data_IF_520716357898
#
_entry.id   IF_520716357898
#
_cell.length_a   1.000
_cell.length_b   1.000
_cell.length_c   1.000
_cell.angle_alpha   90.00
_cell.angle_beta   90.00
_cell.angle_gamma   90.00
#
_symmetry.space_group_name_H-M   'P 1'
#
loop_
_entity.id
_entity.type
_entity.pdbx_description
1 polymer ?
#
# COMPACT_ATOMS: atom_id res chain seq x y z
N UNK A 1 24.14 -3.55 26.55
CA UNK A 1 23.61 -3.54 25.37
C UNK A 1 23.42 -4.56 24.46
N UNK A 2 22.75 -5.38 23.80
CA UNK A 2 23.16 -6.60 22.39
C UNK A 2 24.24 -5.32 21.21
N UNK A 3 24.79 -6.09 20.65
CA UNK A 3 26.01 -5.71 19.81
C UNK A 3 24.85 -5.29 19.00
N UNK A 4 24.72 -3.80 18.40
CA UNK A 4 23.65 -3.78 17.46
C UNK A 4 24.35 -3.72 16.13
N UNK A 5 23.89 -4.62 15.46
CA UNK A 5 24.60 -5.05 13.90
C UNK A 5 24.24 -4.15 13.00
N UNK A 6 25.69 -4.07 12.87
CA UNK A 6 25.74 -2.70 11.65
C UNK A 6 25.01 -2.58 9.98
N UNK A 7 25.03 -4.08 9.40
CA UNK A 7 24.09 -4.11 8.48
C UNK A 7 24.40 -5.55 8.24
N UNK A 8 23.19 -6.31 7.53
CA UNK A 8 23.08 -7.40 6.86
C UNK A 8 24.34 -8.25 6.28
N UNK A 9 25.02 -7.17 5.37
CA UNK A 9 26.07 -7.86 4.57
C UNK A 9 27.22 -7.85 5.64
N UNK A 10 27.85 -7.32 6.43
CA UNK A 10 28.82 -7.29 7.54
C UNK A 10 28.52 -8.58 8.17
N UNK A 11 27.28 -9.35 8.68
CA UNK A 11 26.95 -10.79 8.79
C UNK A 11 26.86 -11.33 7.37
N UNK A 12 26.69 -11.54 6.25
CA UNK A 12 27.36 -12.29 5.77
C UNK A 12 28.38 -12.25 5.13
N UNK A 13 29.39 -11.64 5.07
CA UNK A 13 30.67 -11.41 5.10
C UNK A 13 31.74 -12.04 5.62
N UNK A 14 30.77 -13.05 6.68
CA UNK A 14 31.48 -13.94 7.16
C UNK A 14 30.97 -15.56 6.60
N UNK A 15 30.43 -15.77 5.64
CA UNK A 15 30.32 -16.83 5.24
C UNK A 15 31.18 -17.36 3.92
N UNK A 16 31.60 -18.62 3.51
CA UNK A 16 32.47 -18.97 2.33
C UNK A 16 31.61 -18.58 1.34
N UNK A 17 32.98 -17.76 0.06
CA UNK A 17 32.51 -17.21 -1.14
C UNK A 17 31.60 -18.07 -1.68
N UNK A 18 31.28 -19.50 -1.89
CA UNK A 18 30.48 -19.64 -2.76
C UNK A 18 28.88 -19.75 -2.13
N UNK A 19 28.62 -20.05 -0.41
CA UNK A 19 27.49 -19.60 -0.05
C UNK A 19 27.26 -18.57 0.42
N UNK A 20 28.39 -17.52 0.15
CA UNK A 20 28.06 -16.20 -0.11
C UNK A 20 27.15 -15.49 -1.10
N UNK A 21 27.94 -16.12 -2.81
CA UNK A 21 27.07 -15.68 -4.06
C UNK A 21 25.86 -16.20 -3.91
N UNK A 22 25.61 -17.48 -3.59
CA UNK A 22 24.64 -18.52 -3.68
C UNK A 22 23.21 -17.59 -2.56
N UNK A 23 23.66 -17.28 -1.72
CA UNK A 23 22.52 -16.49 -0.39
C UNK A 23 22.57 -14.85 -1.54
N UNK A 24 23.69 -14.67 -1.77
CA UNK A 24 22.79 -12.94 -2.52
C UNK A 24 22.57 -13.35 -3.89
N UNK A 25 22.45 -14.19 -4.52
CA UNK A 25 21.79 -14.77 -5.80
C UNK A 25 20.04 -14.86 -5.40
N UNK A 26 20.36 -15.24 -4.18
CA UNK A 26 18.71 -15.69 -3.43
C UNK A 26 17.88 -14.37 -2.87
N UNK A 27 19.04 -13.59 -1.75
CA UNK A 27 18.40 -11.98 -1.39
C UNK A 27 17.95 -11.51 -2.23
N UNK A 28 19.37 -10.91 -2.74
CA UNK A 28 19.35 -9.60 -3.49
C UNK A 28 19.27 -9.83 -5.01
N UNK A 29 19.52 -11.47 -5.73
CA UNK A 29 18.53 -11.26 -7.11
C UNK A 29 20.01 -11.54 -7.91
N UNK A 30 21.18 -10.61 -7.66
CA UNK A 30 21.80 -10.80 -8.12
C UNK A 30 23.03 -9.54 -7.35
N UNK A 31 24.58 -10.36 -7.71
CA UNK A 31 25.46 -9.27 -7.50
C UNK A 31 25.21 -8.34 -8.42
N UNK A 32 25.85 -6.81 -7.58
CA UNK A 32 25.96 -5.58 -8.81
C UNK A 32 27.16 -4.84 -8.95
N UNK A 33 27.98 -4.48 -9.86
CA UNK A 33 28.59 -3.63 -9.88
C UNK A 33 28.80 -2.37 -9.11
N UNK A 34 29.70 -1.98 -8.61
CA UNK A 34 29.78 -0.90 -7.56
C UNK A 34 30.37 0.15 -8.51
N UNK A 35 30.16 1.40 -8.11
CA UNK A 35 29.95 3.37 -8.80
C UNK A 35 31.72 3.73 -8.24
N UNK A 36 32.48 3.73 -9.05
CA UNK A 36 33.88 4.16 -8.63
C UNK A 36 32.83 6.29 -8.63
N UNK A 37 33.11 6.43 -7.46
CA UNK A 37 33.29 8.03 -7.08
C UNK A 37 34.60 8.77 -6.32
N UNK A 38 35.57 8.72 -6.69
CA UNK A 38 36.62 9.20 -5.74
C UNK A 38 36.39 10.48 -4.88
N UNK A 39 36.04 11.39 -5.62
CA UNK A 39 35.85 12.64 -5.26
C UNK A 39 34.97 12.89 -4.51
N UNK A 40 33.68 11.98 -4.42
CA UNK A 40 32.22 12.13 -3.20
C UNK A 40 32.60 11.19 -2.34
N UNK A 41 33.91 10.14 -2.58
CA UNK A 41 34.32 9.17 -1.56
C UNK A 41 34.87 9.70 -0.53
N UNK A 42 35.69 10.71 -1.16
CA UNK A 42 36.67 11.70 -0.30
C UNK A 42 36.10 12.65 0.61
N UNK A 43 35.06 13.20 -0.14
CA UNK A 43 34.19 14.10 0.84
C UNK A 43 33.12 13.17 1.92
N UNK A 44 32.55 12.03 1.81
CA UNK A 44 31.53 11.77 2.34
C UNK A 44 32.96 11.13 3.99
N UNK A 45 33.83 10.37 3.41
CA UNK A 45 34.90 10.34 4.53
C UNK A 45 35.09 11.28 5.26
N UNK A 46 35.31 12.24 4.54
CA UNK A 46 35.95 13.48 5.77
C UNK A 46 34.54 13.53 6.80
N UNK A 47 33.34 13.71 6.03
CA UNK A 47 31.70 14.00 6.80
C UNK A 47 31.34 12.71 7.69
N UNK A 48 31.96 11.94 7.76
CA UNK A 48 31.36 10.79 8.58
C UNK A 48 30.31 10.53 7.85
N UNK A 49 29.58 10.10 6.26
CA UNK A 49 28.71 9.92 5.56
C UNK A 49 28.75 8.17 5.04
N UNK A 50 28.17 7.52 5.25
CA UNK A 50 28.30 5.97 4.36
C UNK A 50 27.58 5.95 3.35
N UNK A 51 28.93 6.04 1.94
CA UNK A 51 28.67 6.55 0.58
C UNK A 51 28.90 4.84 0.02
N UNK A 52 27.38 4.90 -0.84
CA UNK A 52 27.82 3.15 -1.58
C UNK A 52 26.97 3.47 -3.06
N UNK A 53 27.53 3.20 -3.82
CA UNK A 53 27.51 3.13 -5.40
C UNK A 53 27.21 2.02 -5.63
N UNK A 54 25.93 1.65 -6.50
CA UNK A 54 25.74 0.45 -7.42
C UNK A 54 25.26 0.94 -8.95
N UNK A 55 25.18 0.05 -10.05
CA UNK A 55 24.70 0.09 -11.39
C UNK A 55 24.05 -1.04 -11.01
N UNK A 56 22.36 -0.56 -12.30
CA UNK A 56 21.41 -1.39 -12.47
C UNK A 56 21.29 -1.54 -14.16
N UNK A 57 22.05 -1.90 -15.04
CA UNK A 57 21.80 -1.87 -16.48
C UNK A 57 20.66 -2.66 -16.89
N UNK A 58 20.26 -1.86 -17.91
CA UNK A 58 19.31 -2.69 -18.86
C UNK A 58 20.12 -2.69 -20.09
N UNK A 59 19.23 -4.31 -20.78
CA UNK A 59 20.16 -4.73 -21.98
C UNK A 59 19.45 -3.97 -23.32
N UNK A 60 20.62 -3.77 -23.97
CA UNK A 60 20.58 -2.61 -25.01
C UNK A 60 19.33 -2.85 -26.00
N UNK A 61 18.86 -1.50 -26.40
CA UNK A 61 17.72 -1.82 -27.38
C UNK A 61 18.59 -0.93 -28.62
N UNK A 62 17.87 -1.46 -29.72
CA UNK A 62 17.65 -0.80 -31.15
C UNK A 62 17.29 0.37 -31.88
N UNK A 63 15.83 0.56 -31.06
CA UNK A 63 15.14 2.21 -31.26
C UNK A 63 15.70 2.83 -30.34
N UNK A 64 16.05 2.90 -29.07
CA UNK A 64 15.92 3.64 -28.11
C UNK A 64 16.94 3.27 -27.57
N UNK A 65 18.06 5.19 -27.35
CA UNK A 65 19.32 5.17 -26.36
C UNK A 65 18.89 4.87 -25.08
N UNK A 66 19.86 4.03 -23.99
CA UNK A 66 19.47 4.01 -22.88
C UNK A 66 19.34 5.02 -22.02
N UNK A 67 18.75 5.22 -21.15
CA UNK A 67 17.97 6.34 -20.34
C UNK A 67 18.98 6.27 -18.97
N UNK A 68 19.91 6.20 -18.81
CA UNK A 68 20.52 6.21 -17.38
C UNK A 68 20.47 7.55 -16.37
N UNK A 69 19.95 7.53 -15.41
CA UNK A 69 19.64 7.89 -14.31
C UNK A 69 20.72 7.53 -12.82
N UNK A 70 21.23 8.78 -12.32
CA UNK A 70 21.58 8.57 -11.12
C UNK A 70 20.56 8.69 -9.75
N UNK A 71 20.07 7.49 -9.10
CA UNK A 71 19.31 8.51 -8.29
C UNK A 71 20.13 8.02 -6.72
N UNK A 72 20.15 8.94 -5.57
CA UNK A 72 20.62 8.98 -4.83
C UNK A 72 19.48 9.14 -3.65
N UNK A 73 19.23 8.20 -2.36
CA UNK A 73 18.62 7.65 -1.35
C UNK A 73 19.65 8.32 0.17
N UNK A 74 19.14 9.71 0.39
CA UNK A 74 19.46 9.94 2.30
C UNK A 74 18.96 9.29 3.48
N UNK A 75 19.53 8.61 4.32
CA UNK A 75 19.47 8.59 5.56
C UNK A 75 20.30 9.34 6.43
N UNK A 76 19.89 9.56 7.74
CA UNK A 76 19.99 10.50 8.97
C UNK A 76 19.67 10.30 9.62
N UNK A 77 20.37 10.95 10.84
CA UNK A 77 20.14 11.08 12.37
C UNK A 77 19.41 12.15 12.82
N UNK A 78 18.79 12.70 13.67
CA UNK A 78 18.91 14.24 13.88
C UNK A 78 20.25 14.82 14.24
N UNK A 79 20.08 15.76 14.58
CA UNK A 79 21.93 16.94 14.68
C UNK A 79 21.58 17.25 16.38
N UNK A 80 20.60 17.66 16.73
CA UNK A 80 20.32 18.31 17.93
C UNK A 80 19.51 17.26 18.54
N UNK A 81 19.55 17.72 20.22
CA UNK A 81 18.82 17.04 21.14
C UNK A 81 17.31 17.92 21.12
N UNK A 82 16.14 16.74 20.93
CA UNK A 82 14.64 17.28 20.49
C UNK A 82 14.19 18.13 21.97
N UNK A 83 15.06 18.63 22.85
CA UNK A 83 14.62 19.54 23.69
C UNK A 83 15.41 21.37 23.16
N UNK A 84 16.34 21.27 22.32
CA UNK A 84 16.61 22.25 21.68
C UNK A 84 15.35 22.77 20.76
N UNK A 85 15.19 24.77 20.63
CA UNK A 85 14.71 25.29 20.21
C UNK A 85 14.32 24.82 18.14
N UNK A 86 13.29 24.47 18.19
CA UNK A 86 12.61 24.38 16.33
C UNK A 86 13.21 24.39 15.58
N UNK A 87 13.32 25.99 15.37
CA UNK A 87 14.53 26.72 14.52
C UNK A 87 15.93 26.06 14.32
N UNK A 88 16.35 26.12 15.87
CA UNK A 88 17.90 25.52 15.65
C UNK A 88 18.14 24.20 15.58
N UNK A 89 17.00 23.04 15.65
CA UNK A 89 16.86 21.52 15.33
C UNK A 89 16.95 21.41 13.51
N UNK A 90 16.25 21.96 12.96
CA UNK A 90 15.50 22.16 11.51
C UNK A 90 16.94 23.23 10.93
N UNK A 91 17.73 24.00 11.31
CA UNK A 91 19.14 24.56 10.73
C UNK A 91 20.14 23.33 10.46
N UNK A 92 20.23 22.91 12.13
CA UNK A 92 21.41 21.73 12.04
C UNK A 92 20.89 20.45 10.99
N UNK A 93 19.70 20.32 10.67
CA UNK A 93 19.38 19.49 9.98
C UNK A 93 19.83 20.26 8.67
N UNK A 94 19.05 21.25 8.07
CA UNK A 94 19.50 21.62 6.52
C UNK A 94 21.23 21.94 6.69
N UNK A 95 22.15 22.14 7.44
CA UNK A 95 23.75 22.17 7.27
C UNK A 95 23.94 20.83 7.02
N UNK A 96 23.40 19.89 7.62
CA UNK A 96 23.68 18.42 7.56
C UNK A 96 23.41 17.87 6.20
N UNK A 97 21.94 18.51 5.58
CA UNK A 97 21.79 17.57 3.84
C UNK A 97 22.11 18.18 3.32
N UNK A 98 22.90 19.99 3.38
CA UNK A 98 23.44 20.38 2.64
C UNK A 98 24.57 19.72 2.37
N UNK A 99 25.67 19.52 3.57
CA UNK A 99 26.90 18.59 2.87
C UNK A 99 26.52 16.79 2.32
N UNK A 100 25.37 16.65 2.61
CA UNK A 100 24.99 15.35 1.74
C UNK A 100 24.41 15.39 0.34
N UNK A 101 23.87 16.74 -0.14
CA UNK A 101 23.64 16.92 -1.04
C UNK A 101 24.93 17.45 -1.97
N UNK A 102 25.94 17.70 -1.69
CA UNK A 102 27.16 18.24 -2.06
C UNK A 102 27.73 17.08 -2.07
N UNK A 103 28.09 16.11 -1.80
CA UNK A 103 28.67 14.64 -1.86
C UNK A 103 27.81 14.14 -2.99
N UNK A 104 26.26 14.45 -2.81
CA UNK A 104 25.83 13.30 -3.95
C UNK A 104 25.72 13.95 -5.14
N UNK A 105 26.22 15.29 -5.17
CA UNK A 105 26.36 15.92 -6.90
C UNK A 105 27.30 16.25 -7.26
N UNK A 106 28.53 15.91 -6.62
CA UNK A 106 30.04 14.79 -6.40
C UNK A 106 29.71 13.33 -7.11
N UNK A 107 28.77 12.97 -6.91
CA UNK A 107 29.07 11.30 -7.61
C UNK A 107 27.37 11.45 -8.72
N UNK A 108 27.16 12.71 -8.72
CA UNK A 108 26.55 12.85 -10.53
C UNK A 108 25.04 12.38 -10.26
N UNK A 109 24.30 12.84 -8.21
CA UNK A 109 22.85 12.10 -8.99
C UNK A 109 22.06 13.37 -9.24
N UNK A 110 21.16 12.66 -10.42
CA UNK A 110 20.19 13.77 -11.20
C UNK A 110 18.61 13.94 -9.66
N UNK A 111 18.59 12.65 -9.05
CA UNK A 111 17.19 12.61 -8.60
C UNK A 111 17.90 12.12 -6.76
N UNK A 112 17.71 13.06 -5.98
CA UNK A 112 17.88 12.54 -4.56
C UNK A 112 16.11 12.70 -3.82
N UNK A 113 16.03 11.96 -3.10
CA UNK A 113 14.93 11.85 -1.96
C UNK A 113 15.53 11.81 -0.77
N UNK A 114 15.16 12.30 0.46
CA UNK A 114 15.13 12.36 1.70
C UNK A 114 13.97 11.71 2.42
N UNK A 115 14.73 11.30 3.82
CA UNK A 115 13.87 10.21 4.30
C UNK A 115 12.27 11.17 5.08
N UNK A 116 11.41 10.18 5.84
CA UNK A 116 10.45 11.07 6.45
C UNK A 116 10.26 11.86 7.28
N UNK A 117 9.81 13.25 7.25
CA UNK A 117 9.85 14.80 8.13
C UNK A 117 11.26 14.87 8.37
N UNK A 118 12.03 15.03 7.50
CA UNK A 118 13.98 14.73 6.88
C UNK A 118 14.19 16.12 8.24
N UNK A 119 13.28 17.18 7.99
CA UNK A 119 13.39 18.33 9.13
C UNK A 119 12.78 18.29 10.81
N UNK A 120 12.43 17.53 11.04
CA UNK A 120 12.29 17.08 12.09
C UNK A 120 12.54 16.04 13.35
N UNK A 121 12.79 15.72 14.87
CA UNK A 121 12.44 14.41 15.18
C UNK A 121 11.34 13.65 14.81
N UNK A 122 10.71 12.64 14.62
CA UNK A 122 9.78 11.80 14.84
C UNK A 122 8.98 11.99 15.71
N UNK A 123 8.09 12.87 16.32
CA UNK A 123 7.80 13.61 17.51
C UNK A 123 6.24 13.20 17.76
N UNK A 124 6.10 12.24 16.99
CA UNK A 124 4.36 11.58 16.86
C UNK A 124 4.24 10.35 17.84
N UNK A 125 5.28 10.06 18.56
CA UNK A 125 5.02 9.24 19.70
C UNK A 125 4.14 9.75 21.08
N UNK A 126 4.99 11.09 21.29
CA UNK A 126 4.49 12.22 22.27
C UNK A 126 2.71 12.47 22.29
N UNK A 127 2.54 12.52 21.04
CA UNK A 127 1.07 13.14 21.13
C UNK A 127 1.24 14.37 21.23
N UNK A 128 1.93 14.91 21.67
CA UNK A 128 1.60 16.51 22.34
C UNK A 128 1.76 17.14 20.63
N UNK A 129 1.04 18.98 20.83
CA UNK A 129 0.99 19.30 19.76
C UNK A 129 1.98 20.36 19.69
N UNK A 130 2.01 21.02 20.81
CA UNK A 130 3.44 21.87 21.20
C UNK A 130 4.65 21.25 21.80
N UNK A 131 5.71 21.78 21.15
CA UNK A 131 6.10 22.62 20.11
C UNK A 131 6.12 22.01 18.44
N UNK A 132 6.16 20.70 18.70
CA UNK A 132 6.21 19.95 17.25
C UNK A 132 5.21 20.03 16.49
N UNK A 133 4.03 21.11 16.17
CA UNK A 133 3.37 21.41 15.76
C UNK A 133 4.10 22.51 14.57
N UNK A 134 4.88 23.17 14.81
CA UNK A 134 5.84 24.31 14.73
C UNK A 134 6.74 23.69 13.71
N UNK A 135 7.08 23.12 13.69
CA UNK A 135 7.87 22.21 12.39
C UNK A 135 7.04 22.39 10.94
N UNK A 136 5.61 22.38 11.56
CA UNK A 136 4.67 22.29 9.82
C UNK A 136 4.77 23.53 9.34
N UNK A 137 5.69 23.90 8.18
CA UNK A 137 5.74 24.97 7.03
C UNK A 137 4.51 24.55 5.76
N UNK A 138 4.79 25.89 5.12
CA UNK A 138 3.85 26.03 4.12
C UNK A 138 5.19 24.78 3.03
N UNK A 139 4.47 24.55 2.15
CA UNK A 139 4.94 23.23 1.07
C UNK A 139 5.77 23.96 -0.02
N UNK A 140 5.18 24.83 -0.60
CA UNK A 140 6.02 25.83 -1.43
C UNK A 140 6.64 27.20 -1.04
N UNK A 141 6.42 27.66 0.12
CA UNK A 141 6.57 28.68 0.25
C UNK A 141 7.34 28.48 1.91
N UNK A 142 7.69 27.34 2.65
CA UNK A 142 8.52 26.94 3.77
C UNK A 142 10.21 27.08 3.40
N UNK A 143 10.43 27.51 4.85
CA UNK A 143 12.06 27.77 4.59
C UNK A 143 12.67 26.39 4.26
N UNK A 144 12.74 25.44 4.42
CA UNK A 144 12.89 24.11 3.92
C UNK A 144 12.82 23.86 2.29
N UNK A 145 11.86 24.18 1.87
CA UNK A 145 11.41 23.96 0.29
C UNK A 145 12.31 25.29 -0.30
N UNK A 146 12.00 27.07 0.15
CA UNK A 146 13.24 27.55 -0.39
C UNK A 146 14.81 27.46 -0.09
N UNK A 147 14.96 26.50 0.85
CA UNK A 147 16.80 26.25 1.18
C UNK A 147 17.05 25.11 0.18
N UNK A 148 16.10 24.31 -0.13
CA UNK A 148 16.23 23.55 -1.63
C UNK A 148 15.96 23.40 -2.88
N UNK A 149 15.07 24.43 -2.97
CA UNK A 149 15.02 25.17 -4.47
C UNK A 149 16.55 25.46 -5.11
N UNK A 150 17.25 26.00 -4.06
CA UNK A 150 18.71 26.88 -4.41
C UNK A 150 19.49 25.87 -4.51
N UNK A 151 19.70 24.61 -3.95
CA UNK A 151 20.89 23.48 -4.25
C UNK A 151 20.20 22.71 -5.14
N UNK A 152 19.11 22.47 -5.18
CA UNK A 152 18.04 21.86 -6.89
C UNK A 152 18.96 22.37 -8.21
N UNK A 153 18.50 23.52 -8.04
CA UNK A 153 19.03 24.55 -9.16
C UNK A 153 20.63 24.48 -9.49
N UNK A 154 21.46 24.86 -8.35
CA UNK A 154 22.72 24.84 -8.34
C UNK A 154 23.83 23.80 -8.80
N UNK A 155 22.69 22.27 -8.30
CA UNK A 155 23.47 21.13 -8.97
C UNK A 155 22.48 20.58 -10.26
N UNK A 156 21.58 21.26 -10.77
CA UNK A 156 20.71 20.75 -11.91
C UNK A 156 20.64 19.63 -11.27
N UNK A 157 19.45 19.31 -9.99
CA UNK A 157 19.22 18.50 -9.20
C UNK A 157 17.74 18.23 -8.70
N UNK A 158 16.93 17.05 -9.44
CA UNK A 158 15.28 17.23 -8.72
C UNK A 158 15.52 16.76 -7.11
N UNK A 159 14.98 16.94 -6.47
CA UNK A 159 14.53 16.97 -5.01
C UNK A 159 13.66 16.70 -4.40
N UNK A 160 13.16 15.20 -3.53
CA UNK A 160 12.24 15.22 -2.72
C UNK A 160 12.48 15.15 -1.65
N UNK A 161 11.41 16.28 -1.13
CA UNK A 161 11.45 16.89 0.29
C UNK A 161 10.19 16.21 1.19
N UNK A 162 9.84 14.84 1.71
CA UNK A 162 9.30 14.62 2.74
C UNK A 162 9.04 15.39 4.36
N UNK A 163 8.44 16.57 4.62
CA UNK A 163 7.78 17.30 5.41
C UNK A 163 6.62 17.55 6.28
N UNK A 164 6.35 17.69 7.08
CA UNK A 164 4.88 17.92 7.89
C UNK A 164 5.01 19.65 7.30
N UNK A 165 3.26 19.76 6.35
CA UNK A 165 3.15 20.60 5.82
C UNK A 165 2.10 21.53 7.03
N UNK A 166 2.36 22.73 6.73
CA UNK A 166 0.94 23.29 7.41
C UNK A 166 -0.16 23.90 6.17
N UNK A 167 -0.88 23.62 5.53
CA UNK A 167 -1.75 24.18 4.60
C UNK A 167 -1.62 25.65 4.68
N UNK A 168 -1.67 26.11 3.89
CA UNK A 168 -2.01 27.70 3.72
C UNK A 168 -3.17 28.28 4.18
N UNK A 169 -4.16 27.79 3.68
CA UNK A 169 -5.76 28.30 3.70
C UNK A 169 -6.11 27.78 5.16
N UNK A 170 -5.74 26.48 5.16
CA UNK A 170 -6.83 25.80 6.31
C UNK A 170 -5.97 25.96 8.01
N UNK A 171 -4.51 25.80 7.35
CA UNK A 171 -4.07 25.66 8.32
C UNK A 171 -3.57 24.56 8.92
N UNK A 172 -4.62 23.60 8.39
CA UNK A 172 -4.57 22.11 8.48
C UNK A 172 -3.18 20.92 8.29
N UNK A 173 -2.73 20.59 9.25
CA UNK A 173 -1.10 20.05 9.00
C UNK A 173 -1.64 18.25 8.01
N UNK A 174 -0.41 18.14 7.13
CA UNK A 174 -0.47 17.28 6.59
C UNK A 174 0.92 16.45 6.46
N UNK A 175 1.25 15.13 6.63
CA UNK A 175 2.62 14.84 5.80
C UNK A 175 2.93 15.11 4.07
N UNK A 176 3.30 15.20 3.84
CA UNK A 176 4.13 15.50 2.26
C UNK A 176 5.04 15.81 2.13
N UNK A 177 5.20 15.26 1.00
CA UNK A 177 6.84 15.16 -0.24
C UNK A 177 6.42 16.26 -1.42
N UNK A 178 7.17 17.23 -1.42
CA UNK A 178 7.48 17.91 -2.05
C UNK A 178 8.29 17.67 -3.27
N UNK A 179 7.84 17.86 -4.29
CA UNK A 179 9.07 17.67 -5.50
C UNK A 179 9.32 18.62 -6.18
N UNK A 180 10.78 19.10 -5.73
CA UNK A 180 11.55 19.97 -6.60
C UNK A 180 12.47 19.88 -8.00
N UNK A 181 12.07 20.62 -8.89
CA UNK A 181 12.67 19.79 -10.05
C UNK A 181 14.21 20.60 -10.54
N UNK A 182 15.05 20.15 -10.59
CA UNK A 182 16.49 20.39 -11.44
C UNK A 182 16.53 22.02 -12.10
N UNK A 183 15.42 22.86 -12.12
CA UNK A 183 15.07 24.07 -12.13
C UNK A 183 15.47 25.41 -10.94
N UNK A 184 14.75 24.34 -9.64
CA UNK A 184 14.70 24.92 -8.82
C UNK A 184 13.17 25.27 -8.33
N UNK A 185 12.34 25.01 -9.75
CA UNK A 185 10.92 25.49 -9.45
C UNK A 185 10.08 24.24 -8.47
N UNK A 186 8.71 24.09 -8.58
CA UNK A 186 7.84 23.52 -7.36
C UNK A 186 7.51 23.01 -8.74
N UNK A 187 7.63 21.55 -8.84
CA UNK A 187 6.07 20.65 -9.08
C UNK A 187 5.07 20.44 -9.10
N UNK A 188 5.20 20.37 -7.87
CA UNK A 188 3.95 20.19 -7.12
C UNK A 188 4.69 19.15 -5.51
N UNK A 189 3.43 18.78 -5.30
CA UNK A 189 2.98 17.68 -3.69
C UNK A 189 2.39 16.69 -3.52
N UNK A 190 2.60 15.76 -2.95
CA UNK A 190 1.68 14.38 -2.82
C UNK A 190 1.96 14.49 -0.95
N UNK A 191 0.23 13.95 -0.55
CA UNK A 191 -0.03 14.10 0.54
C UNK A 191 0.06 12.36 0.93
N UNK A 192 0.37 11.73 2.29
CA UNK A 192 0.63 10.33 2.74
C UNK A 192 -0.75 9.94 2.53
N UNK A 193 -1.18 9.24 1.71
CA UNK A 193 -2.47 8.43 1.17
C UNK A 193 -3.02 7.40 3.11
N UNK A 194 -2.02 6.74 3.21
CA UNK A 194 -2.06 6.24 4.51
C UNK A 194 -1.53 6.52 5.81
N UNK A 195 -2.75 6.58 6.55
CA UNK A 195 -1.93 7.01 7.49
C UNK A 195 -1.70 5.81 8.99
N UNK A 196 -0.91 5.70 9.45
CA UNK A 196 -0.53 5.05 11.12
C UNK A 196 -1.54 5.08 11.99
N UNK A 197 -1.89 4.19 12.83
CA UNK A 197 -2.36 4.42 14.13
C UNK A 197 -1.93 2.88 14.93
N UNK A 198 -0.68 2.97 15.10
CA UNK A 198 0.35 1.57 15.74
C UNK A 198 1.09 2.34 16.35
N UNK A 199 1.16 1.43 17.83
CA UNK A 199 2.06 1.51 18.63
C UNK A 199 2.39 3.02 18.92
N UNK A 200 3.79 3.44 18.69
CA UNK A 200 3.91 4.96 18.74
C UNK A 200 3.81 5.66 17.46
N UNK A 201 3.40 5.06 16.30
CA UNK A 201 3.14 6.07 15.29
C UNK A 201 1.72 6.51 15.50
N UNK A 202 1.24 7.34 16.14
CA UNK A 202 0.43 7.98 16.42
C UNK A 202 -0.20 9.31 15.94
N UNK A 203 0.37 9.07 14.46
CA UNK A 203 0.41 10.06 13.22
C UNK A 203 -1.20 10.73 12.95
N UNK A 204 -1.95 10.22 13.27
CA UNK A 204 -3.34 10.07 13.27
C UNK A 204 -3.82 11.62 13.93
N UNK A 205 -2.99 11.52 14.91
CA UNK A 205 -2.98 12.36 16.29
C UNK A 205 -2.82 14.05 15.62
N UNK A 206 -1.96 13.87 14.40
CA UNK A 206 -2.00 14.95 13.59
C UNK A 206 -2.17 15.64 11.93
N UNK A 207 -2.14 14.68 11.77
CA UNK A 207 -3.19 14.87 10.25
C UNK A 207 -3.47 13.65 9.77
N UNK A 208 -4.59 14.36 8.65
CA UNK A 208 -5.67 13.55 8.01
C UNK A 208 -5.07 12.55 6.39
N UNK A 209 -5.97 11.50 5.93
CA UNK A 209 -5.83 10.84 4.77
C UNK A 209 -4.95 11.94 4.18
N UNK A 210 -4.37 11.52 2.83
CA UNK A 210 -3.77 12.40 2.47
C UNK A 210 -5.24 12.25 1.13
N UNK A 211 -5.03 13.64 0.35
CA UNK A 211 -6.98 14.10 -0.85
C UNK A 211 -5.77 14.37 -1.97
N UNK A 212 -4.72 14.11 -2.30
CA UNK A 212 -3.67 14.25 -3.52
C UNK A 212 -3.98 13.23 -4.45
N UNK A 213 -4.42 12.04 -4.09
CA UNK A 213 -4.62 10.83 -4.92
C UNK A 213 -2.91 10.27 -5.04
N UNK A 214 -2.67 9.38 -6.05
CA UNK A 214 -1.43 8.90 -7.00
C UNK A 214 -0.46 9.65 -7.93
N UNK A 215 -0.20 10.87 -7.57
CA UNK A 215 0.36 11.66 -8.53
C UNK A 215 1.63 11.03 -9.36
N UNK A 216 2.17 11.34 -10.55
CA UNK A 216 3.03 11.28 -10.77
C UNK A 216 3.67 12.29 -11.42
N UNK A 217 4.96 12.94 -10.60
CA UNK A 217 5.99 14.16 -11.44
C UNK A 217 6.75 13.20 -12.81
N UNK A 218 6.67 14.00 -13.84
CA UNK A 218 7.41 14.19 -14.84
C UNK A 218 8.48 14.96 -15.08
N UNK A 219 9.37 14.89 -14.69
CA UNK A 219 10.61 15.09 -14.71
C UNK A 219 11.64 15.14 -16.10
N UNK A 220 12.51 15.59 -15.84
CA UNK A 220 13.86 15.62 -17.12
C UNK A 220 14.39 13.96 -16.73
N UNK A 221 14.22 13.58 -15.80
CA UNK A 221 15.02 12.77 -15.24
C UNK A 221 14.49 11.05 -15.13
N UNK A 222 13.07 11.07 -15.45
CA UNK A 222 12.18 10.19 -15.40
C UNK A 222 10.97 10.56 -14.92
N UNK A 223 10.24 9.55 -14.54
CA UNK A 223 8.73 9.99 -14.22
C UNK A 223 8.62 9.18 -12.64
N UNK A 224 8.61 10.02 -12.09
CA UNK A 224 8.84 9.76 -10.58
C UNK A 224 7.69 9.55 -9.54
N UNK A 225 7.10 8.73 -8.71
CA UNK A 225 6.12 9.05 -7.53
C UNK A 225 6.70 8.88 -6.11
N UNK A 226 6.08 9.15 -5.31
CA UNK A 226 6.34 9.10 -3.58
C UNK A 226 4.90 8.20 -3.22
N UNK A 227 6.06 6.98 -2.75
CA UNK A 227 4.66 6.22 -1.79
C UNK A 227 5.24 6.49 0.00
N UNK A 228 4.16 7.46 0.40
CA UNK A 228 5.31 8.01 1.87
C UNK A 228 4.85 6.79 3.12
N UNK A 229 6.37 6.45 3.39
CA UNK A 229 5.77 5.29 5.00
C UNK A 229 5.03 4.89 4.89
N UNK A 230 3.99 4.37 5.69
CA UNK A 230 3.12 3.33 5.85
C UNK A 230 2.31 3.49 4.69
N UNK A 231 2.56 3.86 3.28
CA UNK A 231 1.55 3.31 2.48
C UNK A 231 2.62 2.27 1.94
N UNK A 232 3.55 2.46 1.73
CA UNK A 232 4.36 0.95 2.04
C UNK A 232 3.52 -0.38 2.36
N UNK A 233 3.08 -0.88 3.15
CA UNK A 233 2.53 -1.28 3.33
C UNK A 233 0.71 -1.90 2.88
N UNK A 234 0.50 -1.25 1.81
CA UNK A 234 -0.76 -1.38 0.78
C UNK A 234 -0.25 -1.53 -0.56
N UNK A 235 -0.27 -2.41 -1.04
CA UNK A 235 -0.01 -3.28 -2.57
C UNK A 235 -1.11 -2.33 -3.57
N UNK A 236 -2.08 -2.12 -3.17
CA UNK A 236 -3.15 -1.12 -3.92
C UNK A 236 -2.56 0.19 -3.96
N UNK A 237 -1.97 1.07 -3.12
CA UNK A 237 -0.98 2.37 -2.93
C UNK A 237 0.12 2.39 -4.35
N UNK A 238 0.98 1.49 -4.26
CA UNK A 238 1.90 1.41 -4.99
C UNK A 238 1.48 0.88 -6.37
N UNK A 239 0.09 0.24 -6.79
CA UNK A 239 0.13 0.31 -8.05
C UNK A 239 -0.60 1.04 -8.33
N UNK A 240 -1.79 1.50 -7.85
CA UNK A 240 -1.97 2.89 -8.63
C UNK A 240 -0.68 3.78 -9.14
N UNK A 241 0.62 4.28 -8.27
CA UNK A 241 0.97 4.68 -9.04
C UNK A 241 1.89 3.90 -10.09
N UNK A 242 1.67 2.82 -10.08
CA UNK A 242 1.95 1.81 -11.58
C UNK A 242 1.40 2.29 -12.77
N UNK A 243 0.41 2.45 -12.33
CA UNK A 243 -0.78 2.56 -13.41
C UNK A 243 -0.73 4.06 -13.80
N UNK A 244 -0.51 5.17 -13.10
CA UNK A 244 -0.57 6.35 -13.39
C UNK A 244 1.02 6.78 -14.24
N UNK A 245 1.76 5.45 -14.27
CA UNK A 245 3.32 5.54 -15.11
C UNK A 245 4.45 5.52 -14.28
N UNK A 246 4.45 5.76 -13.41
CA UNK A 246 5.45 5.75 -12.77
C UNK A 246 6.91 5.14 -13.02
N UNK A 247 7.71 5.31 -13.48
CA UNK A 247 9.38 4.55 -13.47
C UNK A 247 10.47 4.54 -12.16
N UNK A 248 10.23 5.20 -11.35
CA UNK A 248 10.63 5.08 -10.11
C UNK A 248 9.81 5.38 -9.12
N UNK A 249 9.29 4.85 -7.95
CA UNK A 249 8.47 5.06 -6.53
C UNK A 249 9.42 5.05 -5.54
N UNK A 250 9.75 6.39 -5.18
CA UNK A 250 10.60 6.70 -3.30
C UNK A 250 9.72 5.99 -2.19
N UNK A 251 10.04 5.16 -1.00
CA UNK A 251 9.65 5.24 -0.20
C UNK A 251 10.10 5.93 0.83
N UNK A 252 10.11 6.80 1.40
CA UNK A 252 10.36 7.72 2.67
C UNK A 252 9.78 7.40 3.57
N UNK A 253 10.67 6.81 4.45
CA UNK A 253 9.99 6.08 5.80
C UNK A 253 10.44 6.65 7.11
N UNK A 254 10.02 6.71 8.19
CA UNK A 254 10.07 6.43 9.84
C UNK A 254 10.02 5.36 10.50
N UNK A 255 11.02 4.47 10.80
CA UNK A 255 10.22 3.19 11.17
C UNK A 255 11.34 2.11 11.92
N UNK A 256 10.94 1.68 13.34
CA UNK A 256 12.28 1.31 13.91
C UNK A 256 12.31 -0.21 14.20
N UNK A 257 13.17 -0.72 14.50
CA UNK A 257 13.30 -2.26 14.56
C UNK A 257 12.36 -3.54 14.87
N UNK A 258 11.76 -2.67 16.18
CA UNK A 258 11.59 -3.76 17.24
C UNK A 258 9.99 -4.13 16.64
N UNK A 259 9.61 -3.32 15.24
CA UNK A 259 7.96 -3.44 14.98
C UNK A 259 7.82 -3.99 13.34
N UNK A 260 9.11 -3.58 12.76
CA UNK A 260 8.47 -3.55 11.28
C UNK A 260 9.47 -3.77 10.07
N UNK A 261 11.23 -4.32 10.71
CA UNK A 261 12.30 -4.37 10.20
C UNK A 261 12.21 -5.75 9.34
N UNK A 262 11.38 -6.93 9.60
CA UNK A 262 11.14 -8.04 9.19
C UNK A 262 10.60 -7.99 7.68
N UNK A 263 9.60 -7.02 7.51
CA UNK A 263 8.85 -6.61 6.60
C UNK A 263 9.77 -5.62 5.46
N UNK A 264 11.03 -5.14 6.11
CA UNK A 264 11.72 -3.85 5.19
C UNK A 264 12.12 -4.35 3.76
N UNK A 265 12.74 -5.35 4.14
CA UNK A 265 13.39 -6.39 2.63
C UNK A 265 11.98 -7.13 1.81
N UNK A 266 10.79 -7.07 1.83
CA UNK A 266 10.00 -7.94 1.47
C UNK A 266 9.06 -6.73 0.60
N UNK A 267 8.46 -5.65 1.29
CA UNK A 267 6.98 -5.22 1.00
C UNK A 267 7.71 -4.00 -0.22
N UNK A 268 8.82 -3.08 -0.41
CA UNK A 268 9.12 -2.03 -1.30
C UNK A 268 9.86 -3.05 -2.63
N UNK A 269 10.41 -4.30 -2.53
CA UNK A 269 10.92 -5.26 -3.19
C UNK A 269 9.84 -5.91 -4.11
N UNK A 270 8.53 -6.37 -3.04
CA UNK A 270 7.55 -6.93 -4.42
C UNK A 270 6.41 -5.57 -5.00
N UNK A 271 7.05 -4.66 -4.29
CA UNK A 271 6.21 -3.26 -5.44
C UNK A 271 7.29 -3.26 -6.38
N UNK A 272 8.19 -3.45 -7.08
CA UNK A 272 9.10 -3.14 -8.03
C UNK A 272 8.78 -4.28 -8.97
N UNK A 273 9.17 -5.44 -8.61
CA UNK A 273 8.60 -6.57 -8.93
C UNK A 273 7.15 -6.69 -9.49
N UNK A 274 5.73 -6.45 -8.95
CA UNK A 274 4.89 -6.17 -8.94
C UNK A 274 4.40 -5.55 -9.99
N UNK A 275 5.16 -4.10 -10.17
CA UNK A 275 4.60 -3.14 -10.84
C UNK A 275 5.72 -2.38 -12.26
N UNK A 276 6.90 -3.08 -12.23
CA UNK A 276 7.70 -3.22 -13.23
C UNK A 276 8.28 -1.58 -13.23
N UNK A 277 8.50 -1.20 -11.87
CA UNK A 277 9.11 0.15 -12.01
C UNK A 277 10.42 -0.10 -10.89
N UNK A 278 11.08 0.86 -10.93
CA UNK A 278 12.23 0.98 -9.83
C UNK A 278 11.80 1.47 -8.09
N UNK A 279 12.13 1.10 -7.27
CA UNK A 279 11.53 1.41 -6.03
C UNK A 279 12.97 1.69 -5.05
N UNK A 280 12.77 2.80 -4.08
CA UNK A 280 13.70 3.39 -3.27
C UNK A 280 13.40 3.53 -2.02
N UNK A 281 13.64 2.74 -1.26
CA UNK A 281 13.36 2.37 0.10
C UNK A 281 14.04 3.38 1.32
N UNK A 282 13.75 4.37 1.31
CA UNK A 282 14.43 4.89 2.73
C UNK A 282 14.21 5.12 4.06
N UNK A 283 15.05 4.96 4.96
CA UNK A 283 14.74 4.90 6.50
C UNK A 283 15.37 5.94 6.86
N UNK A 284 14.92 6.52 8.18
CA UNK A 284 16.06 6.95 9.06
C UNK A 284 16.77 6.16 10.22
N UNK A 285 17.64 6.39 10.78
CA UNK A 285 18.74 6.09 11.30
C UNK A 285 18.74 6.57 12.57
N UNK A 286 19.25 5.96 13.76
CA UNK A 286 19.36 6.57 15.44
C UNK A 286 18.19 6.20 16.34
N UNK A 287 18.29 6.88 17.49
CA UNK A 287 17.68 6.86 18.26
C UNK A 287 17.38 8.56 19.00
N UNK A 288 16.03 8.93 19.19
CA UNK A 288 15.74 9.69 19.37
C UNK A 288 14.56 10.18 21.07
N UNK A 289 15.35 10.47 22.09
CA UNK A 289 14.86 11.29 23.30
C UNK A 289 14.52 11.79 23.39
N UNK A 290 12.63 12.15 24.14
CA UNK A 290 12.12 13.66 24.13
C UNK A 290 11.86 13.77 25.14
N UNK A 291 11.53 14.98 25.71
CA UNK A 291 11.71 15.92 27.20
C UNK A 291 10.82 14.76 28.20
N UNK A 292 9.52 14.71 27.74
CA UNK A 292 8.26 14.22 28.63
C UNK A 292 8.45 12.55 28.23
N UNK A 293 7.67 11.92 29.19
CA UNK A 293 7.80 10.57 29.08
C UNK A 293 5.94 10.48 28.23
N UNK A 294 6.04 9.40 27.39
CA UNK A 294 4.98 8.63 26.79
C UNK A 294 4.83 7.33 26.86
N UNK A 295 4.03 6.55 26.40
CA UNK A 295 3.55 5.57 26.46
C UNK A 295 3.21 4.35 25.25
N UNK A 296 3.77 3.80 24.87
CA UNK A 296 3.29 3.14 23.00
C UNK A 296 2.64 1.96 23.05
N UNK A 297 1.58 1.82 24.19
CA UNK A 297 0.14 1.32 24.01
C UNK A 297 -0.02 0.03 24.34
N UNK A 298 1.56 -1.13 25.01
CA UNK A 298 2.05 -2.23 24.69
C UNK A 298 2.14 -2.76 26.12
N UNK A 299 1.26 -1.94 27.07
CA UNK A 299 1.30 -2.26 28.64
C UNK A 299 2.74 -1.96 29.62
N UNK A 300 3.68 -1.42 28.63
CA UNK A 300 5.21 -1.25 29.59
C UNK A 300 5.32 0.50 29.93
N UNK A 301 6.08 0.59 30.95
CA UNK A 301 6.21 1.49 31.62
C UNK A 301 6.52 2.85 30.66
N UNK A 302 5.92 3.99 31.05
CA UNK A 302 5.82 5.33 30.23
C UNK A 302 7.37 5.43 30.01
N UNK A 303 7.81 6.00 29.11
CA UNK A 303 9.66 6.32 29.16
C UNK A 303 10.10 7.46 28.21
N UNK A 304 11.05 8.05 27.49
CA UNK A 304 11.63 8.84 27.17
C UNK A 304 11.71 8.71 25.37
N UNK A 305 12.34 7.21 25.23
CA UNK A 305 13.28 6.61 23.79
C UNK A 305 12.04 6.53 22.95
N UNK A 306 11.89 6.61 21.64
CA UNK A 306 11.10 6.30 20.71
C UNK A 306 11.73 4.50 20.53
N UNK A 307 12.84 4.43 20.46
CA UNK A 307 13.72 3.51 19.47
C UNK A 307 14.29 4.23 18.97
N UNK A 308 14.54 2.91 18.19
CA UNK A 308 15.58 2.05 17.34
C UNK A 308 15.47 2.71 15.74
N UNK A 309 15.99 3.57 14.97
CA UNK A 309 15.46 3.56 13.30
C UNK A 309 16.80 2.77 12.78
N UNK A 310 15.99 2.12 12.19
CA UNK A 310 17.13 1.01 11.30
C UNK A 310 18.30 1.57 10.17
N UNK A 311 17.55 2.78 9.58
CA UNK A 311 18.43 2.76 8.41
C UNK A 311 18.04 1.84 7.04
N UNK A 312 18.85 1.43 6.91
CA UNK A 312 19.05 -0.13 5.75
C UNK A 312 17.94 0.40 4.28
N UNK A 313 18.57 1.73 3.81
CA UNK A 313 17.96 1.64 3.15
C UNK A 313 18.25 1.53 1.60
N UNK A 314 17.62 0.93 0.58
CA UNK A 314 17.88 0.06 -0.49
C UNK A 314 17.36 0.49 -1.84
N UNK A 315 17.79 -0.01 -2.82
CA UNK A 315 17.12 0.55 -3.69
C UNK A 315 16.89 -0.62 -4.51
N UNK A 316 15.31 -1.27 -5.70
CA UNK A 316 14.81 -2.32 -6.27
C UNK A 316 14.64 -2.10 -7.45
N UNK A 317 15.04 -2.68 -8.40
CA UNK A 317 15.07 -2.89 -10.09
C UNK A 317 13.94 -3.72 -10.35
N UNK A 318 12.87 -3.31 -11.60
CA UNK A 318 12.11 -3.99 -12.27
C UNK A 318 12.04 -5.80 -12.08
N UNK A 319 13.29 -6.01 -12.49
CA UNK A 319 13.43 -7.31 -12.52
C UNK A 319 14.05 -8.03 -11.08
N UNK A 320 13.66 -7.37 -9.91
CA UNK A 320 13.54 -7.89 -8.72
C UNK A 320 15.14 -8.17 -7.74
N UNK A 321 15.76 -7.87 -8.53
CA UNK A 321 17.16 -7.19 -8.22
C UNK A 321 17.35 -6.64 -7.08
N UNK A 322 17.92 -6.06 -6.48
CA UNK A 322 18.50 -5.14 -5.40
C UNK A 322 19.72 -4.42 -4.67
N UNK A 323 19.67 -3.76 -4.57
CA UNK A 323 21.11 -3.03 -3.89
C UNK A 323 21.18 -3.79 -2.31
N UNK A 324 22.55 -4.16 -1.53
CA UNK A 324 22.49 -3.96 -0.07
C UNK A 324 22.09 -3.06 0.26
N UNK A 325 21.52 -2.74 1.56
CA UNK A 325 21.09 -1.60 2.25
C UNK A 325 22.34 -0.90 2.78
N UNK A 326 22.59 0.01 2.93
CA UNK A 326 23.06 1.24 3.90
C UNK A 326 23.02 0.57 5.44
N UNK A 327 23.89 1.37 6.03
CA UNK A 327 24.26 0.94 7.20
C UNK A 327 22.79 1.18 8.53
N UNK A 328 22.64 0.42 9.37
CA UNK A 328 21.74 0.90 10.48
C UNK A 328 21.65 1.49 11.67
N UNK A 329 23.15 2.32 11.38
CA UNK A 329 23.36 3.12 12.43
C UNK A 329 24.26 4.19 11.92
N UNK A 330 24.15 4.47 10.70
CA UNK A 330 25.20 5.36 10.12
C UNK A 330 24.32 6.45 9.17
N UNK A 331 24.59 7.77 9.32
CA UNK A 331 23.93 8.71 8.19
C UNK A 331 24.77 8.34 6.80
N UNK A 332 23.98 8.44 5.73
CA UNK A 332 24.68 7.79 4.65
C UNK A 332 23.86 7.42 3.52
N UNK A 333 24.63 7.89 2.10
CA UNK A 333 23.84 8.23 0.90
C UNK A 333 24.15 7.11 0.13
N UNK A 334 23.30 6.70 -0.56
CA UNK A 334 23.11 5.85 -1.67
C UNK A 334 22.62 6.16 -2.80
N UNK A 335 23.76 5.65 -3.49
CA UNK A 335 23.44 6.34 -5.22
C UNK A 335 23.66 4.77 -6.17
N UNK A 336 22.68 5.15 -7.15
CA UNK A 336 22.32 3.74 -8.18
C UNK A 336 22.24 4.40 -9.38
N UNK A 337 23.01 4.08 -10.27
CA UNK A 337 23.04 4.31 -11.73
C UNK A 337 22.37 3.03 -12.22
N UNK A 338 20.37 3.42 -12.80
CA UNK A 338 19.65 2.83 -13.52
C UNK A 338 19.23 3.40 -14.69
N UNK A 339 19.24 2.07 -15.63
CA UNK A 339 18.60 2.29 -17.02
C UNK A 339 16.96 2.31 -16.60
N UNK A 340 16.12 3.19 -16.99
CA UNK A 340 14.97 3.45 -17.21
C UNK A 340 14.18 2.72 -18.30
N UNK A 341 14.90 1.78 -19.10
CA UNK A 341 14.67 1.28 -19.88
C UNK A 341 14.62 0.26 -19.75
N UNK A 342 15.05 -0.33 -18.81
CA UNK A 342 14.47 -1.87 -18.04
C UNK A 342 13.05 -1.84 -17.28
N UNK A 343 12.44 -0.77 -17.33
CA UNK A 343 10.99 -1.01 -16.85
C UNK A 343 9.82 -1.65 -18.00
N UNK A 344 10.51 -1.10 -18.92
CA UNK A 344 9.88 -1.63 -20.45
C UNK A 344 10.30 -3.00 -20.83
N UNK A 345 11.39 -3.05 -20.69
CA UNK A 345 11.99 -4.69 -20.75
C UNK A 345 11.86 -5.85 -20.19
N UNK A 346 11.89 -5.61 -18.79
CA UNK A 346 10.45 -6.46 -17.67
C UNK A 346 9.05 -6.57 -17.86
N UNK A 347 8.54 -5.38 -18.19
CA UNK A 347 7.27 -5.25 -18.22
C UNK A 347 6.58 -6.25 -19.77
N UNK A 348 7.71 -6.13 -20.80
CA UNK A 348 7.06 -6.97 -22.09
C UNK A 348 7.63 -8.45 -22.12
N UNK A 349 8.45 -8.64 -20.92
CA UNK A 349 9.13 -10.31 -20.86
C UNK A 349 8.27 -10.73 -19.83
N UNK A 350 7.47 -10.13 -18.68
CA UNK A 350 6.72 -10.98 -17.70
C UNK A 350 5.44 -10.74 -18.14
N UNK A 351 4.85 -9.62 -18.65
CA UNK A 351 3.70 -8.77 -18.75
C UNK A 351 2.63 -9.21 -17.78
N UNK A 352 3.16 -8.92 -16.26
CA UNK A 352 2.12 -8.66 -15.44
C UNK A 352 0.76 -7.30 -15.57
N UNK A 353 1.30 -6.60 -16.49
CA UNK A 353 0.32 -5.54 -16.72
C UNK A 353 -0.67 -5.43 -17.90
N UNK A 354 -0.18 -6.49 -18.69
CA UNK A 354 -1.32 -7.04 -19.42
C UNK A 354 -1.95 -8.24 -19.06
N UNK A 355 -2.01 -8.83 -17.95
CA UNK A 355 -2.67 -9.81 -17.22
C UNK A 355 -3.40 -9.17 -15.80
N UNK A 356 -3.35 -8.12 -15.68
CA UNK A 356 -3.49 -7.42 -14.29
C UNK A 356 -5.23 -7.70 -14.07
N UNK A 357 -5.63 -7.39 -15.31
CA UNK A 357 -7.29 -7.71 -15.08
C UNK A 357 -8.45 -6.82 -14.39
N UNK A 358 -7.87 -5.50 -14.52
CA UNK A 358 -8.06 -4.40 -13.39
C UNK A 358 -9.82 -4.39 -13.43
N UNK A 359 -10.29 -4.31 -14.71
CA UNK A 359 -11.76 -4.27 -14.62
C UNK A 359 -12.46 -4.97 -13.93
N UNK A 360 -11.69 -6.11 -13.69
CA UNK A 360 -12.60 -7.81 -12.78
C UNK A 360 -12.19 -6.72 -11.26
N UNK A 361 -11.31 -6.52 -10.95
CA UNK A 361 -10.44 -6.12 -9.80
C UNK A 361 -11.79 -4.57 -9.18
N UNK A 362 -11.45 -3.62 -10.04
CA UNK A 362 -12.52 -2.29 -9.94
C UNK A 362 -13.76 -3.14 -9.91
N UNK A 363 -14.59 -3.94 -10.19
CA UNK A 363 -15.92 -4.31 -9.90
C UNK A 363 -16.31 -5.16 -8.52
N UNK A 364 -14.80 -6.02 -8.24
CA UNK A 364 -15.13 -6.72 -7.08
C UNK A 364 -14.34 -5.66 -6.22
N UNK A 365 -13.69 -4.78 -6.04
CA UNK A 365 -13.21 -3.75 -5.17
C UNK A 365 -14.59 -2.66 -4.72
N UNK A 366 -15.67 -2.53 -5.53
CA UNK A 366 -16.99 -1.78 -5.52
C UNK A 366 -17.91 -2.00 -4.59
N UNK A 367 -17.66 -3.53 -5.40
CA UNK A 367 -18.71 -4.27 -4.15
C UNK A 367 -18.35 -4.94 -2.85
N UNK A 368 -17.21 -5.07 -2.27
CA UNK A 368 -16.28 -5.41 -1.25
C UNK A 368 -16.66 -4.12 -0.34
N UNK A 369 -17.01 -2.87 -0.97
CA UNK A 369 -16.91 -1.46 -0.60
C UNK A 369 -18.40 -1.26 0.07
N UNK A 370 -19.47 -1.93 -0.27
CA UNK A 370 -21.22 -1.61 0.15
C UNK A 370 -21.23 -2.39 1.61
N UNK A 371 -22.12 -1.61 2.40
CA UNK A 371 -21.91 -1.80 3.27
C UNK A 371 -23.14 -3.87 3.90
N UNK A 372 -23.56 -3.93 2.49
CA UNK A 372 -24.53 -4.85 2.68
C UNK A 372 -23.68 -6.47 2.18
N UNK A 373 -22.28 -5.84 1.93
CA UNK A 373 -21.11 -7.08 1.53
C UNK A 373 -21.38 -8.40 2.02
N UNK A 374 -21.66 -9.39 1.29
CA UNK A 374 -21.25 -10.68 1.34
C UNK A 374 -20.23 -11.27 0.97
N UNK A 375 -19.35 -11.55 2.17
CA UNK A 375 -17.91 -12.38 1.27
C UNK A 375 -18.32 -13.49 0.50
N UNK A 376 -17.69 -13.74 -0.88
CA UNK A 376 -17.74 -14.93 -1.68
C UNK A 376 -17.23 -16.13 -0.94
N UNK A 377 -18.23 -16.71 -0.23
CA UNK A 377 -17.90 -17.86 0.76
C UNK A 377 -18.29 -19.48 0.26
N UNK A 378 -17.93 -20.48 -0.50
CA UNK A 378 -18.23 -22.14 -0.30
C UNK A 378 -18.16 -22.42 0.84
N UNK A 379 -19.68 -22.91 1.81
CA UNK A 379 -19.89 -24.04 2.72
C UNK A 379 -20.27 -24.98 2.29
N UNK A 380 -19.98 -25.72 2.56
CA UNK A 380 -20.92 -27.61 2.94
C UNK A 380 -22.17 -27.19 2.74
N UNK A 381 -23.20 -27.14 2.23
CA UNK A 381 -24.41 -27.19 1.98
C UNK A 381 -24.90 -27.70 3.54
N UNK A 382 -25.82 -26.97 4.45
CA UNK A 382 -26.06 -27.88 5.53
C UNK A 382 -27.16 -28.87 4.98
N UNK A 383 -27.41 -29.26 3.46
CA UNK A 383 -28.34 -29.88 2.67
C UNK A 383 -27.60 -31.07 2.32
N UNK A 384 -26.95 -31.29 3.30
CA UNK A 384 -27.46 -33.34 3.33
C UNK A 384 -28.49 -33.15 4.36
N UNK A 385 -29.14 -32.50 4.84
CA UNK A 385 -31.21 -32.36 4.96
C UNK A 385 -31.41 -31.10 5.44
N UNK A 386 -31.22 -30.53 4.65
CA UNK A 386 -31.97 -29.13 4.29
C UNK A 386 -32.33 -29.10 2.83
N UNK A 387 -34.26 -29.21 2.86
CA UNK A 387 -34.42 -28.78 1.42
C UNK A 387 -34.15 -27.22 1.38
N UNK A 388 -33.90 -27.17 -0.25
CA UNK A 388 -33.89 -25.39 -0.50
C UNK A 388 -35.46 -24.99 -0.47
N UNK A 389 -35.46 -24.31 -0.04
CA UNK A 389 -36.66 -23.03 0.06
C UNK A 389 -37.23 -22.57 -1.08
N UNK A 390 -36.32 -22.81 -2.64
CA UNK A 390 -36.32 -21.98 -3.74
C UNK A 390 -37.02 -23.41 -4.26
N UNK A 391 -37.57 -24.48 -3.87
CA UNK A 391 -38.81 -24.63 -4.37
C UNK A 391 -40.11 -24.20 -4.51
N UNK A 392 -40.18 -23.23 -5.80
CA UNK A 392 -41.63 -22.85 -6.11
C UNK A 392 -43.05 -23.92 -5.54
N UNK A 393 -43.58 -23.85 -4.67
CA UNK A 393 -44.98 -24.68 -3.97
C UNK A 393 -45.60 -24.13 -5.02
N UNK A 394 -45.74 -24.70 -5.89
CA UNK A 394 -47.38 -25.18 -6.81
C UNK A 394 -48.21 -25.59 -5.91
N UNK A 395 -48.82 -25.01 -5.14
CA UNK A 395 -50.15 -25.24 -4.70
C UNK A 395 -51.49 -25.06 -5.91
N UNK A 396 -51.74 -26.16 -5.98
CA UNK A 396 -52.78 -26.39 -7.29
C UNK A 396 -54.04 -26.74 -6.57
N UNK A 397 -54.91 -26.02 -6.51
CA UNK A 397 -56.36 -26.05 -5.83
C UNK A 397 -57.20 -26.01 -7.03
N UNK A 398 -57.73 -27.17 -6.91
CA UNK A 398 -58.56 -27.83 -7.65
C UNK A 398 -59.90 -27.34 -7.12
N UNK A 399 -61.05 -26.48 -7.68
CA UNK A 399 -62.02 -26.09 -7.29
C UNK A 399 -63.02 -26.88 -8.22
N UNK A 400 -63.36 -28.12 -8.01
CA UNK A 400 -64.97 -28.56 -8.44
C UNK A 400 -64.02 -29.35 -9.94
N UNK A 401 -64.88 -29.56 -10.74
CA UNK A 401 -65.16 -30.70 -12.12
C UNK A 401 -65.31 -29.45 -12.95
N UNK A 402 -64.26 -28.72 -13.60
CA UNK A 402 -64.26 -27.95 -14.31
C UNK A 402 -63.30 -27.09 -14.96
N UNK A 403 -62.34 -25.78 -13.57
CA UNK A 403 -61.45 -24.99 -13.59
C UNK A 403 -60.44 -25.58 -13.06
N UNK A 404 -59.13 -25.60 -13.45
CA UNK A 404 -58.39 -25.59 -13.01
C UNK A 404 -57.06 -24.24 -13.21
N UNK A 405 -57.26 -23.36 -12.57
CA UNK A 405 -55.99 -21.71 -12.06
C UNK A 405 -54.88 -22.23 -11.96
N UNK A 406 -53.97 -22.70 -13.08
CA UNK A 406 -52.85 -22.62 -12.39
C UNK A 406 -51.83 -20.83 -12.01
N UNK A 407 -51.97 -20.83 -10.07
CA UNK A 407 -50.97 -19.33 -10.48
C UNK A 407 -49.51 -20.36 -10.00
N UNK A 408 -48.62 -19.33 -10.95
CA UNK A 408 -47.21 -19.33 -10.57
C UNK A 408 -46.94 -18.09 -10.17
N UNK A 409 -46.24 -17.64 -9.25
CA UNK A 409 -45.41 -16.80 -8.82
C UNK A 409 -46.52 -15.56 -8.11
N UNK A 410 -46.87 -16.19 -6.98
CA UNK A 410 -47.50 -14.37 -5.88
C UNK A 410 -47.50 -15.13 -4.62
N UNK A 411 -46.93 -13.98 -3.71
CA UNK A 411 -46.62 -13.65 -2.10
C UNK A 411 -47.65 -14.56 -1.60
N UNK A 412 -47.23 -15.71 -0.94
CA UNK A 412 -48.70 -16.51 -0.45
C UNK A 412 -49.15 -16.01 0.81
N UNK A 413 -48.57 -14.52 1.57
CA UNK A 413 -49.26 -13.63 2.12
C UNK A 413 -50.49 -12.74 2.04
N UNK A 414 -50.82 -12.47 0.57
CA UNK A 414 -51.68 -12.15 -0.19
C UNK A 414 -52.94 -12.49 -0.26
N UNK A 415 -52.94 -14.16 -0.15
CA UNK A 415 -53.69 -14.34 -0.68
C UNK A 415 -54.51 -15.68 0.49
N UNK A 416 -53.93 -15.38 1.64
CA UNK A 416 -54.34 -15.88 3.40
C UNK A 416 -55.47 -15.01 3.45
N UNK A 417 -55.07 -13.56 3.48
CA UNK A 417 -55.88 -12.41 3.80
C UNK A 417 -57.43 -12.92 3.07
N UNK A 418 -57.39 -13.00 1.65
CA UNK A 418 -58.48 -13.03 1.01
C UNK A 418 -59.25 -14.42 0.84
N UNK A 419 -58.50 -15.55 1.61
CA UNK A 419 -59.66 -17.02 2.12
C UNK A 419 -59.95 -16.37 3.69
N UNK A 420 -59.51 -15.91 4.56
CA UNK A 420 -60.34 -15.53 5.72
C UNK A 420 -61.75 -14.72 5.77
N UNK A 421 -62.42 -14.45 4.60
CA UNK A 421 -63.94 -14.36 4.18
C UNK A 421 -64.51 -15.34 3.97
N UNK A 422 -63.79 -16.92 3.85
CA UNK A 422 -64.84 -17.99 3.57
C UNK A 422 -65.53 -18.54 4.76
N UNK A 423 -67.12 -18.82 5.15
CA UNK A 423 -67.88 -19.73 5.69
C UNK A 423 -66.87 -21.18 5.87
N UNK A 424 -66.26 -21.18 7.18
CA UNK A 424 -65.57 -22.51 8.10
C UNK A 424 -64.06 -22.95 7.49
N UNK A 425 -63.21 -21.68 7.21
CA UNK A 425 -61.97 -21.65 7.13
C UNK A 425 -61.26 -22.01 8.79
N UNK A 426 -61.97 -21.59 9.77
CA UNK A 426 -61.56 -21.85 10.84
C UNK A 426 -61.77 -23.41 11.57
N UNK A 427 -61.76 -24.59 10.70
CA UNK A 427 -62.09 -25.81 10.42
C UNK A 427 -60.65 -26.24 10.12
N UNK A 428 -60.23 -25.97 8.95
CA UNK A 428 -59.05 -26.07 8.47
C UNK A 428 -57.52 -25.74 8.57
N UNK A 429 -57.32 -24.54 9.27
CA UNK A 429 -56.23 -23.62 9.56
C UNK A 429 -55.57 -24.68 10.31
N UNK A 430 -55.56 -25.79 11.01
CA UNK A 430 -55.03 -26.32 11.93
C UNK A 430 -54.17 -27.72 11.05
N UNK A 431 -55.12 -28.34 10.01
CA UNK A 431 -54.50 -29.28 8.45
C UNK A 431 -53.70 -28.75 8.07
N UNK A 432 -53.79 -27.50 7.53
CA UNK A 432 -53.09 -27.12 6.05
C UNK A 432 -52.03 -26.56 6.98
N UNK A 433 -51.71 -26.27 8.23
CA UNK A 433 -50.49 -26.33 9.02
C UNK A 433 -49.27 -27.04 9.00
N UNK A 434 -50.20 -28.63 9.05
CA UNK A 434 -49.43 -29.54 9.39
C UNK A 434 -49.15 -30.32 7.80
N UNK A 435 -49.92 -29.74 6.72
CA UNK A 435 -49.63 -30.29 5.26
C UNK A 435 -48.38 -29.85 5.13
N UNK A 436 -48.56 -28.03 5.13
CA UNK A 436 -47.12 -27.31 4.76
C UNK A 436 -45.65 -28.32 5.36
N UNK A 437 -45.70 -28.65 6.26
CA UNK A 437 -44.62 -29.85 6.97
C UNK A 437 -43.87 -30.46 6.54
N UNK A 438 -45.12 -31.52 5.72
CA UNK A 438 -44.88 -33.13 5.56
C UNK A 438 -44.60 -33.46 3.74
N UNK A 439 -45.28 -32.10 2.99
CA UNK A 439 -44.93 -32.73 1.62
C UNK A 439 -46.23 -33.79 0.91
N UNK A 440 -46.82 -33.43 1.46
CA UNK A 440 -48.06 -34.63 1.00
C UNK A 440 -48.77 -33.69 -0.09
N UNK A 441 -49.72 -34.32 -0.58
CA UNK A 441 -50.82 -33.65 -1.53
C UNK A 441 -51.95 -34.23 -0.99
N UNK A 442 -52.75 -33.05 -0.97
CA UNK A 442 -54.27 -33.65 0.19
C UNK A 442 -55.36 -33.13 -0.72
N UNK A 443 -55.90 -34.04 -1.21
CA UNK A 443 -57.28 -34.25 -1.76
C UNK A 443 -58.84 -33.54 -1.25
N UNK A 444 -59.01 -31.77 -1.42
CA UNK A 444 -59.22 -31.10 -0.92
C UNK A 444 -61.32 -31.51 -1.09
N UNK A 445 -61.23 -32.45 -2.07
CA UNK A 445 -63.06 -33.03 -2.57
C UNK A 445 -63.14 -34.24 -1.69
N UNK A 446 -61.91 -34.58 -1.55
CA UNK A 446 -62.25 -36.45 -1.35
C UNK A 446 -62.03 -36.63 0.59
N UNK A 447 -60.81 -35.33 0.99
CA UNK A 447 -60.65 -35.29 1.95
C UNK A 447 -59.54 -36.74 2.73
N UNK A 448 -58.81 -37.46 1.60
CA UNK A 448 -57.76 -38.21 1.53
C UNK A 448 -56.37 -37.59 0.89
N UNK A 449 -55.69 -38.17 2.11
CA UNK A 449 -53.81 -38.02 1.67
C UNK A 449 -53.73 -38.81 0.56
N UNK A 450 -53.22 -38.43 -0.61
CA UNK A 450 -52.75 -39.22 -1.66
C UNK A 450 -51.10 -39.44 -1.56
N UNK A 451 -50.59 -39.76 -1.98
CA UNK A 451 -48.94 -40.72 -2.59
C UNK A 451 -48.90 -40.24 -3.67
N UNK A 452 -47.35 -39.20 -4.07
CA UNK A 452 -47.36 -38.58 -5.28
C UNK A 452 -46.94 -39.64 -6.52
N UNK A 453 -48.08 -39.31 -7.32
CA UNK A 453 -47.82 -40.04 -8.35
C UNK A 453 -46.64 -39.69 -9.40
N UNK A 454 -45.40 -40.77 -9.79
CA UNK A 454 -44.71 -40.19 -10.36
C UNK A 454 -45.02 -39.37 -11.87
N UNK A 455 -44.23 -38.63 -12.23
CA UNK A 455 -45.11 -37.74 -13.46
C UNK A 455 -44.65 -38.70 -14.30
N UNK A 456 -45.68 -38.74 -15.53
CA UNK A 456 -45.97 -39.28 -16.72
C UNK A 456 -45.32 -38.56 -17.41
N UNK A 457 -44.48 -38.55 -18.56
CA UNK A 457 -43.80 -37.65 -19.57
C UNK A 457 -44.52 -36.78 -20.29
N UNK A 458 -44.39 -35.30 -20.45
CA UNK A 458 -44.79 -34.46 -20.82
C UNK A 458 -45.16 -34.82 -22.17
N UNK A 459 -46.05 -34.19 -22.82
CA UNK A 459 -46.82 -33.99 -23.95
C UNK A 459 -46.13 -33.28 -24.83
N UNK A 460 -45.31 -33.56 -26.29
CA UNK A 460 -44.56 -32.62 -27.35
C UNK A 460 -45.45 -30.94 -26.82
N UNK A 461 -46.30 -30.64 -26.34
CA UNK A 461 -46.58 -29.03 -26.31
C UNK A 461 -46.05 -28.87 -25.14
N UNK A 462 -45.80 -29.65 -24.06
CA UNK A 462 -45.09 -28.85 -22.67
C UNK A 462 -43.47 -29.14 -22.97
N UNK A 463 -42.91 -29.82 -23.77
CA UNK A 463 -42.04 -29.63 -23.86
C UNK A 463 -41.04 -28.48 -25.11
N UNK A 464 -42.09 -28.09 -25.66
CA UNK A 464 -41.87 -26.62 -26.75
C UNK A 464 -41.59 -25.58 -25.73
N UNK A 465 -42.08 -25.33 -24.63
CA UNK A 465 -41.96 -24.55 -23.58
C UNK A 465 -40.63 -24.33 -23.00
N UNK A 466 -40.31 -25.41 -22.52
CA UNK A 466 -38.78 -25.97 -21.88
C UNK A 466 -37.63 -25.34 -22.53
N UNK A 467 -37.71 -25.38 -23.93
CA UNK A 467 -36.44 -24.95 -25.17
C UNK A 467 -36.90 -23.70 -25.36
N UNK A 468 -37.92 -23.17 -25.24
CA UNK A 468 -38.01 -21.70 -25.24
C UNK A 468 -37.38 -20.32 -24.11
N UNK A 469 -36.76 -20.84 -23.15
CA UNK A 469 -36.38 -19.96 -21.57
C UNK A 469 -34.89 -20.63 -21.52
#
# INVERSE_FOLDING_TARGET
MAEVTESLETLLSRLEMKDLKEVQRIIYGKSLESIKMPAAKEAADKAGIDLQGYIMAASKEQTRAPRVVRVGAVQNKIVLATSEPVDAQRKALHSRIEEIIRIAALAGVNIICLQEAWNMPFAFCTRERLPWTEFAESAENGSTTLFLKKLAKTHNMVIISPILERDDILGTIWNTAVVIDNTGAVLGKHRKNHIPRVGDFNESTYYFEGNTGHPVFQTEFGRIAINICYGRHHPLNWLMFGLNGAEIVFNPSATVAGLSEHLWGVEARNAAIANHYFTVAINRVGEEEFPNEFTSGDGKPAHKNFGWFYGSSYITAPDGTRTPGLSRIQDGLLVTEIDLNMCQQVQDNWNFRMTQRLPLYAEQLTKVCQPNYRPQRIAKSLSDNYIPSDRSFCIILVVGPGDVSCALNVDLKLQIDRLEGAKDFSRWKREISLLLRHNKVFDVVTGKLKEPVAPAQPDDATQAIYERV
#
